data_IF_118622134201
#
_entry.id   IF_118622134201
#
_cell.length_a   1.000
_cell.length_b   1.000
_cell.length_c   1.000
_cell.angle_alpha   90.00
_cell.angle_beta   90.00
_cell.angle_gamma   90.00
#
_symmetry.space_group_name_H-M   'P 1'
#
loop_
_entity.id
_entity.type
_entity.pdbx_description
1 polymer ?
#
# COMPACT_ATOMS: atom_id res chain seq x y z
N UNK A 1 -10.20 -6.09 -0.07
CA UNK A 1 -10.45 -6.97 -0.98
C UNK A 1 -10.60 -6.85 -2.29
N UNK A 2 -11.97 -7.02 -2.50
CA UNK A 2 -12.66 -6.66 -4.00
C UNK A 2 -11.02 -5.36 -4.67
N UNK A 3 -10.65 -4.25 -4.52
CA UNK A 3 -10.34 -3.01 -4.73
C UNK A 3 -8.87 -3.55 -5.06
N UNK A 4 -8.62 -4.30 -3.58
CA UNK A 4 -6.70 -5.01 -3.87
C UNK A 4 -6.58 -5.78 -4.78
N UNK A 5 -7.50 -7.00 -5.60
CA UNK A 5 -6.99 -8.13 -5.77
C UNK A 5 -6.87 -7.31 -7.15
N UNK A 6 -8.33 -6.47 -8.00
CA UNK A 6 -8.54 -6.24 -8.66
C UNK A 6 -8.07 -4.91 -9.75
N UNK A 7 -7.93 -4.17 -8.79
CA UNK A 7 -7.25 -2.15 -9.04
C UNK A 7 -5.86 -2.56 -8.33
N UNK A 8 -5.63 -2.77 -6.83
CA UNK A 8 -4.54 -3.44 -6.55
C UNK A 8 -3.43 -4.02 -7.32
N UNK A 9 -3.19 -4.79 -7.44
CA UNK A 9 -2.80 -6.00 -7.87
C UNK A 9 -2.71 -5.89 -9.83
N UNK A 10 -4.07 -5.91 -9.90
CA UNK A 10 -4.32 -5.89 -11.42
C UNK A 10 -4.23 -4.22 -12.06
N UNK A 11 -3.21 -3.62 -11.76
CA UNK A 11 -2.66 -2.24 -12.23
C UNK A 11 -1.57 -2.25 -12.24
N UNK A 12 -0.97 -1.19 -12.83
CA UNK A 12 0.50 -1.06 -12.94
C UNK A 12 1.18 -1.73 -13.87
N UNK A 13 1.71 -0.86 -14.41
CA UNK A 13 2.53 -0.92 -15.81
C UNK A 13 4.42 -1.21 -15.90
N UNK A 14 5.02 -2.76 -15.70
CA UNK A 14 6.30 -2.69 -15.99
C UNK A 14 7.00 -2.31 -17.28
N UNK A 15 7.37 -1.50 -17.02
CA UNK A 15 8.38 -0.99 -18.31
C UNK A 15 10.12 -1.64 -18.76
N UNK A 16 9.39 -2.19 -19.79
CA UNK A 16 10.65 -2.65 -20.47
C UNK A 16 11.11 -2.46 -21.39
N UNK A 17 12.57 -3.53 -21.72
CA UNK A 17 13.27 -3.43 -23.06
C UNK A 17 13.46 -5.10 -23.53
N UNK A 18 13.00 -5.38 -24.61
CA UNK A 18 13.17 -6.84 -24.84
C UNK A 18 14.86 -6.98 -25.57
N UNK A 19 15.12 -8.17 -25.81
CA UNK A 19 15.94 -8.30 -26.32
C UNK A 19 16.50 -7.91 -27.88
N UNK A 20 15.55 -7.54 -28.52
CA UNK A 20 15.60 -7.52 -30.18
C UNK A 20 15.98 -5.35 -29.16
N UNK A 21 16.12 -5.00 -28.54
CA UNK A 21 16.11 -3.04 -28.03
C UNK A 21 14.63 -2.21 -27.92
N UNK A 22 13.76 -3.05 -28.70
CA UNK A 22 12.42 -2.36 -27.90
C UNK A 22 11.92 -2.22 -27.15
N UNK A 23 11.18 -1.22 -26.94
CA UNK A 23 10.84 -0.82 -25.11
C UNK A 23 9.02 -1.08 -25.60
N UNK A 24 8.45 -1.10 -24.68
CA UNK A 24 7.10 -1.34 -24.26
C UNK A 24 6.45 -0.02 -23.91
N UNK A 25 7.39 1.30 -23.79
CA UNK A 25 7.00 2.31 -23.64
C UNK A 25 7.90 3.07 -24.62
N UNK A 26 7.04 4.77 -24.96
CA UNK A 26 7.69 5.73 -25.54
C UNK A 26 8.66 6.28 -24.60
N UNK A 27 10.07 6.28 -25.11
CA UNK A 27 11.17 6.99 -23.91
C UNK A 27 11.38 8.52 -24.32
N UNK A 28 10.96 8.66 -25.56
CA UNK A 28 10.88 10.45 -25.80
C UNK A 28 10.19 11.41 -24.80
N UNK A 29 8.64 10.58 -24.60
CA UNK A 29 7.59 11.54 -24.27
C UNK A 29 6.89 10.81 -22.93
N UNK A 30 7.19 9.50 -22.19
CA UNK A 30 6.82 9.39 -21.04
C UNK A 30 7.60 9.66 -19.73
N UNK A 31 6.85 10.70 -18.97
CA UNK A 31 7.75 10.85 -18.03
C UNK A 31 7.31 10.61 -16.50
N UNK A 32 8.17 10.54 -15.99
CA UNK A 32 7.95 9.48 -14.69
C UNK A 32 7.60 10.23 -13.71
N UNK A 33 6.05 10.63 -13.06
CA UNK A 33 5.60 11.68 -12.49
C UNK A 33 6.29 12.07 -11.24
N UNK A 34 7.01 11.59 -10.12
CA UNK A 34 7.75 11.75 -9.53
C UNK A 34 8.87 12.99 -9.79
N UNK A 35 9.79 12.80 -10.83
CA UNK A 35 10.53 13.92 -10.92
C UNK A 35 10.49 14.29 -12.50
N UNK A 36 9.51 14.51 -12.70
CA UNK A 36 8.80 14.63 -13.83
C UNK A 36 10.35 14.86 -15.36
N UNK A 37 11.14 13.66 -15.19
CA UNK A 37 12.00 13.42 -16.40
C UNK A 37 11.54 12.31 -16.95
N UNK A 38 12.24 12.07 -17.98
CA UNK A 38 11.98 10.87 -18.74
C UNK A 38 12.92 9.85 -18.36
N UNK A 39 12.01 8.58 -18.77
CA UNK A 39 12.22 7.30 -17.39
C UNK A 39 13.28 6.70 -18.70
N UNK A 40 14.27 6.69 -16.98
CA UNK A 40 16.16 6.07 -17.16
C UNK A 40 15.88 4.91 -16.31
N UNK A 41 15.10 4.22 -15.77
CA UNK A 41 14.52 2.39 -14.96
C UNK A 41 14.26 2.02 -15.70
N UNK A 42 14.18 0.59 -16.34
CA UNK A 42 13.22 -0.42 -16.98
C UNK A 42 13.54 -1.94 -16.83
N UNK A 43 12.75 -3.12 -16.52
CA UNK A 43 13.15 -3.98 -16.98
C UNK A 43 13.88 -4.05 -18.33
N UNK A 44 15.21 -4.65 -18.37
CA UNK A 44 15.80 -6.03 -19.41
C UNK A 44 14.85 -7.60 -19.36
N UNK A 45 15.34 -7.59 -20.40
CA UNK A 45 14.89 -8.95 -20.75
C UNK A 45 14.99 -9.74 -20.07
N UNK A 46 13.81 -10.69 -19.41
CA UNK A 46 14.11 -12.20 -18.78
C UNK A 46 13.99 -11.68 -17.59
N UNK A 47 14.42 -10.06 -17.00
CA UNK A 47 14.39 -9.71 -15.74
C UNK A 47 12.32 -9.42 -15.31
N UNK A 48 12.43 -9.95 -13.90
CA UNK A 48 10.90 -9.97 -13.11
C UNK A 48 10.80 -8.84 -11.97
N UNK A 49 9.72 -8.64 -11.83
CA UNK A 49 9.29 -7.66 -10.34
C UNK A 49 10.43 -8.39 -9.20
N UNK A 50 9.61 -9.88 -9.16
CA UNK A 50 10.60 -11.13 -7.69
C UNK A 50 12.38 -10.93 -8.29
N UNK A 51 12.89 -10.68 -9.88
CA UNK A 51 14.58 -10.94 -9.76
C UNK A 51 15.16 -9.51 -9.24
N UNK A 52 14.31 -8.85 -8.84
CA UNK A 52 14.65 -7.07 -8.65
C UNK A 52 14.30 -6.44 -7.51
N UNK A 53 13.27 -6.98 -6.66
CA UNK A 53 12.93 -6.69 -5.92
C UNK A 53 12.95 -7.71 -4.59
N UNK A 54 13.54 -8.92 -4.94
CA UNK A 54 13.98 -10.23 -3.84
C UNK A 54 13.21 -9.98 -2.73
N UNK A 55 13.72 -10.36 -1.83
CA UNK A 55 13.35 -10.23 -0.26
C UNK A 55 12.34 -9.24 -0.23
N UNK A 56 12.20 -7.94 -0.56
CA UNK A 56 11.26 -7.21 -0.14
C UNK A 56 9.39 -6.98 -1.14
N UNK A 57 9.97 -7.72 -2.80
CA UNK A 57 9.24 -7.45 -3.20
C UNK A 57 7.53 -8.04 -2.98
N UNK A 58 7.17 -8.94 -2.39
CA UNK A 58 6.56 -9.13 -2.09
C UNK A 58 5.66 -8.37 -0.91
N UNK A 59 5.94 -8.01 0.39
CA UNK A 59 5.68 -7.28 1.10
C UNK A 59 5.53 -5.48 0.76
N UNK A 60 6.39 -5.22 -0.96
CA UNK A 60 6.09 -4.18 -1.51
C UNK A 60 5.23 -4.04 -2.39
N UNK A 61 4.75 -5.20 -2.98
CA UNK A 61 3.24 -5.27 -3.68
C UNK A 61 1.93 -5.09 -2.86
N UNK A 62 2.60 -5.93 -2.08
CA UNK A 62 0.85 -5.69 -0.85
C UNK A 62 0.62 -4.38 -0.42
N UNK A 63 1.69 -3.99 -0.04
CA UNK A 63 1.94 -2.83 -0.07
C UNK A 63 1.59 -1.58 -0.42
N UNK A 64 1.82 -1.53 -1.97
CA UNK A 64 0.71 -0.82 -2.81
C UNK A 64 -0.70 -1.44 -3.18
N UNK A 65 -0.98 -2.63 -3.57
CA UNK A 65 -2.31 -3.18 -3.71
C UNK A 65 -2.98 -2.50 -2.46
N UNK A 66 -2.63 -2.83 -1.33
CA UNK A 66 -3.53 -2.36 -0.04
C UNK A 66 -3.81 -1.09 -0.08
N UNK A 67 -2.70 -0.14 -0.76
CA UNK A 67 -3.00 1.77 -0.63
C UNK A 67 -4.02 1.53 -1.72
N UNK A 68 -3.80 1.28 -2.49
CA UNK A 68 -5.02 1.44 -3.44
C UNK A 68 -6.19 0.86 -3.22
N UNK A 69 -6.35 -0.35 -2.60
CA UNK A 69 -7.71 0.00 -1.86
C UNK A 69 -8.11 0.83 -1.08
N UNK A 70 -7.54 1.29 0.07
CA UNK A 70 -7.28 2.58 0.77
C UNK A 70 -7.39 3.89 -0.34
N UNK A 71 -7.07 3.90 -1.10
CA UNK A 71 -7.09 5.19 -2.03
C UNK A 71 -9.05 5.41 -2.32
N UNK A 72 -8.91 3.96 -3.44
CA UNK A 72 -10.54 3.79 -3.69
C UNK A 72 -11.82 3.87 -3.02
N UNK A 73 -11.58 3.21 -1.82
CA UNK A 73 -12.42 3.16 -0.86
C UNK A 73 -13.45 4.77 -0.90
N UNK A 74 -12.50 5.76 -1.17
CA UNK A 74 -12.75 7.30 -1.00
C UNK A 74 -13.90 7.35 -2.12
N UNK A 75 -13.95 6.40 -3.04
CA UNK A 75 -14.88 7.05 -3.79
C UNK A 75 -15.90 6.19 -3.75
N UNK A 76 -17.09 7.58 -3.56
CA UNK A 76 -18.35 6.56 -3.52
C UNK A 76 -19.18 6.19 -4.51
N UNK A 77 -18.55 6.22 -5.68
CA UNK A 77 -19.19 5.30 -6.65
C UNK A 77 -18.63 3.96 -6.78
N UNK A 78 -17.57 3.71 -6.29
CA UNK A 78 -17.36 2.33 -5.56
C UNK A 78 -18.53 1.75 -4.84
N UNK A 79 -18.56 2.30 -3.61
CA UNK A 79 -19.03 1.98 -2.54
C UNK A 79 -20.64 1.92 -3.07
N UNK A 80 -20.93 2.35 -3.87
CA UNK A 80 -22.41 2.06 -4.93
C UNK A 80 -22.18 0.78 -5.72
N UNK A 81 -21.14 0.23 -6.33
CA UNK A 81 -21.04 -0.96 -6.96
C UNK A 81 -21.55 -2.25 -5.80
N UNK A 82 -20.76 -1.35 -5.20
CA UNK A 82 -21.11 -2.62 -3.75
C UNK A 82 -21.61 -3.21 -3.05
N UNK A 83 -22.60 -1.80 -3.60
CA UNK A 83 -24.49 -1.70 -2.68
C UNK A 83 -24.63 -0.95 -1.71
N UNK A 84 -23.76 -0.14 -1.63
CA UNK A 84 -23.83 0.82 -0.40
C UNK A 84 -24.40 2.64 -0.69
N UNK A 85 -25.39 2.75 -1.27
CA UNK A 85 -26.01 4.15 -1.74
C UNK A 85 -26.09 5.45 -1.06
N UNK A 86 -25.98 5.04 0.30
CA UNK A 86 -26.01 6.34 1.05
C UNK A 86 -24.84 6.74 1.89
N UNK A 87 -24.59 8.18 1.37
CA UNK A 87 -23.52 8.84 1.72
C UNK A 87 -23.16 8.77 3.14
N UNK A 88 -23.76 8.51 4.48
CA UNK A 88 -23.58 8.03 5.56
C UNK A 88 -22.74 6.77 5.75
N UNK A 89 -23.52 5.71 5.56
CA UNK A 89 -22.82 4.12 5.35
C UNK A 89 -21.66 4.28 4.49
N UNK A 90 -21.07 4.87 3.27
CA UNK A 90 -20.27 5.21 2.51
C UNK A 90 -18.77 5.43 3.32
N UNK A 91 -19.40 6.69 4.32
CA UNK A 91 -18.33 6.99 5.06
C UNK A 91 -18.13 6.23 6.58
N UNK A 92 -18.83 5.97 6.85
CA UNK A 92 -18.97 4.93 8.15
C UNK A 92 -17.65 3.94 7.22
N UNK A 93 -18.19 3.31 6.40
CA UNK A 93 -17.46 2.27 5.71
C UNK A 93 -15.77 2.51 5.24
N UNK A 94 -16.25 3.72 5.06
CA UNK A 94 -14.61 4.10 4.60
C UNK A 94 -13.97 4.42 5.52
N UNK A 95 -14.67 4.91 6.83
CA UNK A 95 -14.11 4.92 8.20
C UNK A 95 -13.40 3.89 8.65
N UNK A 96 -14.41 2.83 9.13
CA UNK A 96 -13.79 1.90 9.32
C UNK A 96 -12.72 0.19 8.96
N UNK A 97 -12.92 0.51 7.34
CA UNK A 97 -11.53 0.20 6.38
C UNK A 97 -10.30 0.57 6.70
N UNK A 98 -10.00 2.05 6.77
CA UNK A 98 -9.02 2.78 7.29
C UNK A 98 -8.71 2.08 8.67
N UNK A 99 -9.46 2.46 9.44
CA UNK A 99 -9.17 2.04 11.01
C UNK A 99 -8.69 0.48 11.20
N UNK A 100 -9.76 -0.32 10.41
CA UNK A 100 -9.15 -1.70 10.83
C UNK A 100 -7.99 -2.40 9.95
N UNK A 101 -7.39 -1.49 8.48
CA UNK A 101 -6.52 -1.63 8.28
C UNK A 101 -5.20 -1.60 9.04
N UNK A 102 -5.65 0.06 9.98
CA UNK A 102 -4.49 0.64 10.42
C UNK A 102 -3.92 -0.01 11.74
N UNK A 103 -5.35 0.31 12.32
CA UNK A 103 -5.13 -0.75 13.52
C UNK A 103 -4.36 -1.73 13.27
N UNK A 104 -4.82 -2.66 12.80
CA UNK A 104 -4.11 -4.40 11.97
C UNK A 104 -2.31 -4.22 11.94
N UNK A 105 -1.85 -2.62 11.48
CA UNK A 105 -0.47 -1.81 11.57
C UNK A 105 0.00 -2.09 12.98
N UNK A 106 -1.17 -1.39 14.20
CA UNK A 106 -0.49 -2.06 14.80
C UNK A 106 -0.38 -2.62 15.92
N UNK A 107 -1.22 -2.96 15.78
CA UNK A 107 -2.08 -4.10 16.97
C UNK A 107 -1.65 -5.38 16.58
N UNK A 108 -1.02 -5.69 15.30
CA UNK A 108 -1.09 -7.10 14.58
C UNK A 108 -0.11 -7.78 13.91
N UNK A 109 0.46 -6.37 13.24
CA UNK A 109 1.63 -6.59 12.30
C UNK A 109 2.79 -7.07 13.01
N UNK A 110 2.84 -6.32 14.74
CA UNK A 110 4.18 -6.04 15.10
C UNK A 110 4.39 -7.44 15.59
N UNK A 111 3.32 -8.54 15.74
CA UNK A 111 3.66 -10.01 16.36
C UNK A 111 4.31 -10.75 15.31
N UNK A 112 4.50 -10.53 13.97
CA UNK A 112 4.87 -10.67 12.51
C UNK A 112 6.69 -10.38 12.39
N UNK A 113 7.04 -9.20 13.58
CA UNK A 113 8.37 -9.05 13.30
C UNK A 113 8.94 -9.20 14.27
N UNK A 114 10.51 -10.01 13.43
CA UNK A 114 11.28 -10.49 14.69
C UNK A 114 12.28 -9.42 15.16
N UNK A 115 12.45 -9.26 16.30
CA UNK A 115 13.44 -7.67 17.07
C UNK A 115 15.33 -8.71 16.70
N UNK A 116 15.41 -9.87 17.19
CA UNK A 116 16.92 -9.53 16.94
C UNK A 116 17.34 -10.31 15.64
N UNK A 117 16.46 -10.49 14.56
CA UNK A 117 16.91 -10.22 13.56
C UNK A 117 16.37 -9.11 12.59
N UNK A 118 15.57 -8.64 12.86
CA UNK A 118 15.25 -7.17 11.86
C UNK A 118 14.51 -7.59 11.10
N UNK A 119 13.75 -8.80 10.71
CA UNK A 119 13.04 -9.35 9.73
C UNK A 119 11.67 -9.81 10.02
N UNK A 120 10.80 -8.84 8.93
CA UNK A 120 9.30 -9.63 9.14
C UNK A 120 8.69 -11.10 8.47
N UNK A 121 7.93 -11.44 9.14
CA UNK A 121 7.53 -12.83 8.92
C UNK A 121 6.42 -13.19 8.01
N UNK A 122 5.64 -11.68 7.71
CA UNK A 122 4.66 -12.31 6.90
C UNK A 122 4.59 -10.64 6.46
N UNK A 123 4.36 -11.05 4.99
CA UNK A 123 4.46 -9.42 3.88
C UNK A 123 3.30 -8.73 3.76
N UNK A 124 2.33 -8.84 4.39
CA UNK A 124 0.86 -8.10 4.35
C UNK A 124 1.16 -7.43 5.84
N UNK A 125 1.65 -8.05 6.61
CA UNK A 125 2.07 -7.28 8.24
C UNK A 125 2.85 -6.36 8.06
N UNK A 126 4.13 -6.67 7.28
CA UNK A 126 4.95 -5.35 6.98
C UNK A 126 4.05 -4.64 6.06
N UNK A 127 3.66 -4.71 5.39
CA UNK A 127 2.70 -3.98 4.30
C UNK A 127 1.85 -2.65 4.86
N UNK A 128 1.10 -3.48 5.63
CA UNK A 128 0.03 -2.68 7.26
C UNK A 128 0.81 -1.67 7.82
N UNK A 129 2.23 -2.15 8.32
CA UNK A 129 2.85 -1.32 9.26
C UNK A 129 3.53 -0.39 8.53
N UNK A 130 3.56 -0.40 7.64
CA UNK A 130 4.34 0.76 6.84
C UNK A 130 3.21 1.44 6.25
N UNK A 131 1.73 1.50 5.88
CA UNK A 131 0.91 2.24 5.73
C UNK A 131 0.84 2.82 6.95
N UNK A 132 0.72 2.06 8.18
CA UNK A 132 0.21 3.35 9.35
C UNK A 132 1.73 3.99 9.61
N UNK A 133 3.02 3.39 9.18
CA UNK A 133 3.55 4.97 9.59
C UNK A 133 4.24 5.44 8.18
N UNK A 134 3.48 5.60 7.31
CA UNK A 134 3.09 6.59 6.30
C UNK A 134 2.19 7.70 6.83
N UNK A 135 1.07 6.79 7.33
CA UNK A 135 -0.01 7.62 7.79
C UNK A 135 0.36 8.82 9.32
N UNK A 136 1.22 8.10 10.20
CA UNK A 136 1.66 8.46 11.12
C UNK A 136 2.73 10.05 10.64
N UNK A 137 3.10 9.46 9.44
CA UNK A 137 3.87 10.67 9.04
C UNK A 137 3.70 11.88 8.31
N UNK A 138 2.32 11.60 8.01
CA UNK A 138 1.15 12.98 7.33
C UNK A 138 1.45 13.62 8.43
N UNK A 139 1.17 13.46 9.77
CA UNK A 139 1.31 14.42 10.55
C UNK A 139 -0.17 14.83 10.85
N UNK A 140 -0.92 16.08 11.58
CA UNK A 140 -1.75 16.93 11.41
C UNK A 140 -2.89 16.41 12.40
N UNK A 141 -2.15 15.07 13.73
CA UNK A 141 -2.86 14.32 14.33
C UNK A 141 -4.09 13.33 13.15
N UNK A 142 -3.61 12.81 11.93
CA UNK A 142 -4.58 12.56 11.50
C UNK A 142 -4.31 10.72 11.88
N UNK A 143 -3.17 10.01 12.32
CA UNK A 143 -3.22 9.00 13.26
C UNK A 143 -2.23 9.14 13.94
N UNK A 144 -2.84 8.46 15.24
CA UNK A 144 -1.98 8.42 16.62
C UNK A 144 -1.89 6.73 17.44
N UNK A 145 -0.81 6.93 18.13
CA UNK A 145 -1.16 5.41 18.53
C UNK A 145 -0.03 5.60 20.16
N UNK A 146 -0.68 6.07 21.15
CA UNK A 146 0.13 6.40 22.34
C UNK A 146 -0.42 5.30 23.56
N UNK A 147 0.72 5.51 24.77
CA UNK A 147 0.32 4.44 25.60
C UNK A 147 -0.58 5.35 26.74
N UNK A 148 -1.70 4.63 27.03
CA UNK A 148 -2.54 5.09 28.14
C UNK A 148 -2.66 4.66 29.57
N UNK A 149 -2.02 3.75 29.28
CA UNK A 149 -1.65 2.75 30.85
C UNK A 149 -0.53 2.25 30.38
N UNK A 150 0.33 2.59 31.55
CA UNK A 150 2.45 2.52 31.17
C UNK A 150 2.53 1.00 31.27
N UNK A 151 3.04 0.01 30.16
CA UNK A 151 3.36 -0.92 30.31
C UNK A 151 2.60 -1.77 29.53
N UNK A 152 0.84 -1.64 29.49
CA UNK A 152 0.34 -2.52 29.38
C UNK A 152 -1.02 -1.98 28.38
N UNK A 153 -0.76 -0.74 27.88
CA UNK A 153 -2.00 -0.48 26.71
C UNK A 153 -2.05 0.64 26.35
N UNK A 154 -2.20 0.68 24.51
CA UNK A 154 -1.87 1.59 23.51
C UNK A 154 -3.24 1.86 23.20
N UNK A 155 -3.61 3.28 22.98
CA UNK A 155 -5.00 3.65 22.07
C UNK A 155 -4.16 4.04 20.43
N UNK A 156 -5.42 3.33 19.69
CA UNK A 156 -4.96 3.91 18.51
C UNK A 156 -6.27 5.17 18.11
N UNK A 157 -5.85 5.66 16.99
CA UNK A 157 -6.91 7.19 17.45
C UNK A 157 -6.55 7.11 15.88
N UNK A 158 -7.64 7.53 14.90
CA UNK A 158 -7.66 8.13 13.32
C UNK A 158 -9.08 8.82 13.51
N UNK A 159 -8.42 10.21 13.00
CA UNK A 159 -9.20 11.40 12.46
C UNK A 159 -9.88 11.28 11.29
#
# INVERSE_FOLDING_TARGET
VGLHELLGHGSGKLLRKSATGQFNFDQTSLKNPLTNKLIENYFLDGETYDSKFGAMGSSYEECRAEAVGLYLSLEKNVLKIFGHESDDIADDITYVNWLSLLWNGCAKALEMYQPETKKWLQAHSQARYVLLRVCIEAGDDFVKVEEVEKDKNLRFTLD
#
